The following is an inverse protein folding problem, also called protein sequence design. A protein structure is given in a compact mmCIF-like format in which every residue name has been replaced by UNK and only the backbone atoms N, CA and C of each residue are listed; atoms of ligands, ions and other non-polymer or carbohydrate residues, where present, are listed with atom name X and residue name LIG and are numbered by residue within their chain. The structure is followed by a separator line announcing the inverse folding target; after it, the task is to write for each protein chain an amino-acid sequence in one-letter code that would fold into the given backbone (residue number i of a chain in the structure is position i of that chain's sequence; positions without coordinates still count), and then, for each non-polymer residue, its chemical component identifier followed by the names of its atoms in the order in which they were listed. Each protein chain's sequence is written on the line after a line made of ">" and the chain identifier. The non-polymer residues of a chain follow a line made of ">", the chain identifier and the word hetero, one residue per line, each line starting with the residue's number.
data_IF_353654621918
#
_entry.id   IF_353654621918
#
_cell.length_a   1.000
_cell.length_b   1.000
_cell.length_c   1.000
_cell.angle_alpha   90.00
_cell.angle_beta   90.00
_cell.angle_gamma   90.00
#
_symmetry.space_group_name_H-M   'P 1'
#
loop_
_entity.id
_entity.type
_entity.pdbx_description
1 polymer ?
#
# COMPACT_ATOMS: atom_id res chain seq x y z
N UNK A 1 25.51 -2.45 8.89
CA UNK A 1 26.36 -3.04 7.79
C UNK A 1 25.35 -4.70 7.43
N UNK A 2 24.79 -4.96 6.46
CA UNK A 2 24.12 -5.92 6.28
C UNK A 2 25.66 -6.82 5.89
N UNK A 3 26.17 -7.68 6.52
CA UNK A 3 27.12 -8.65 6.19
C UNK A 3 26.99 -9.82 5.28
N UNK A 4 27.49 -9.93 4.30
CA UNK A 4 27.13 -10.96 3.54
C UNK A 4 27.18 -12.70 4.48
N UNK A 5 25.74 -13.21 3.90
CA UNK A 5 25.66 -14.27 5.28
C UNK A 5 26.68 -15.09 4.96
N UNK A 6 26.68 -15.73 5.69
CA UNK A 6 28.14 -17.19 5.86
C UNK A 6 27.46 -18.08 5.46
N UNK A 7 26.73 -18.22 4.75
CA UNK A 7 25.49 -19.36 3.54
C UNK A 7 26.06 -19.74 2.72
N UNK A 8 26.37 -20.47 2.26
CA UNK A 8 26.42 -21.25 0.88
C UNK A 8 25.19 -20.59 -0.32
N UNK A 9 25.70 -20.18 -1.43
CA UNK A 9 24.25 -20.09 -2.14
C UNK A 9 22.94 -21.33 -2.60
N UNK A 10 23.53 -22.50 -2.52
CA UNK A 10 22.49 -23.60 -2.52
C UNK A 10 22.01 -23.50 -1.06
N UNK A 11 22.70 -22.98 0.39
CA UNK A 11 22.09 -23.22 1.42
C UNK A 11 20.85 -21.98 1.22
N UNK A 12 21.56 -20.77 0.74
CA UNK A 12 20.59 -19.50 1.42
C UNK A 12 19.21 -19.56 0.36
N UNK A 13 19.37 -20.35 -1.32
CA UNK A 13 18.65 -20.40 -1.77
C UNK A 13 17.30 -21.61 -1.23
N UNK A 14 17.90 -22.48 -0.50
CA UNK A 14 16.57 -23.20 0.05
C UNK A 14 16.25 -22.45 1.31
N UNK A 15 16.81 -21.94 2.29
CA UNK A 15 16.29 -21.56 3.41
C UNK A 15 15.14 -19.96 2.83
N UNK A 16 15.80 -19.59 1.42
CA UNK A 16 14.94 -18.94 0.80
C UNK A 16 13.34 -19.29 0.36
N UNK A 17 13.66 -20.42 -0.16
CA UNK A 17 12.24 -21.36 -0.56
C UNK A 17 11.41 -21.98 1.03
N UNK A 18 12.07 -22.53 1.53
CA UNK A 18 11.56 -22.44 2.38
C UNK A 18 10.40 -21.60 3.48
N UNK A 19 10.95 -20.53 3.40
CA UNK A 19 11.04 -19.15 4.10
C UNK A 19 9.64 -18.64 3.63
N UNK A 20 10.04 -18.34 1.80
CA UNK A 20 8.22 -18.29 1.41
C UNK A 20 7.44 -19.19 1.39
N UNK A 21 7.47 -20.64 1.53
CA UNK A 21 6.24 -21.32 1.54
C UNK A 21 6.07 -21.07 3.25
N UNK A 22 5.93 -20.60 4.00
CA UNK A 22 5.57 -20.08 5.04
C UNK A 22 4.86 -19.21 5.62
N UNK A 23 4.86 -18.68 4.42
CA UNK A 23 4.06 -16.74 4.16
C UNK A 23 2.99 -17.20 2.79
N UNK A 24 3.00 -18.42 1.84
CA UNK A 24 1.67 -18.45 1.43
C UNK A 24 0.43 -19.04 2.20
N UNK A 25 -0.59 -18.50 1.48
CA UNK A 25 -1.78 -18.48 2.43
C UNK A 25 -2.50 -19.04 1.43
N UNK A 26 -3.49 -19.98 1.73
CA UNK A 26 -5.63 -20.38 1.18
C UNK A 26 -5.96 -18.73 1.01
N UNK A 27 -6.89 -19.17 0.19
CA UNK A 27 -7.89 -18.27 0.46
C UNK A 27 -8.81 -17.89 1.45
N UNK A 28 -9.54 -18.70 2.49
CA UNK A 28 -9.63 -18.69 3.49
C UNK A 28 -8.74 -18.08 4.76
N UNK A 29 -7.69 -18.23 4.63
CA UNK A 29 -6.60 -17.66 5.71
C UNK A 29 -6.43 -16.08 4.99
N UNK A 30 -6.65 -15.80 3.90
CA UNK A 30 -6.46 -14.37 3.19
C UNK A 30 -7.37 -13.45 3.61
N UNK A 31 -8.52 -14.43 3.48
CA UNK A 31 -9.81 -13.35 4.09
C UNK A 31 -10.17 -13.77 5.63
N UNK A 32 -9.10 -14.53 6.17
CA UNK A 32 -8.99 -14.10 7.72
C UNK A 32 -7.78 -13.53 8.34
N UNK A 33 -6.76 -12.87 7.57
CA UNK A 33 -5.82 -11.98 7.68
C UNK A 33 -6.34 -10.30 7.18
N UNK A 34 -7.28 -10.24 6.71
CA UNK A 34 -8.21 -9.25 5.99
C UNK A 34 -9.10 -9.07 7.04
N UNK A 35 -9.85 -9.75 7.47
CA UNK A 35 -10.33 -9.49 8.62
C UNK A 35 -9.98 -8.99 9.88
N UNK A 36 -8.51 -9.58 10.84
CA UNK A 36 -7.75 -9.68 12.11
C UNK A 36 -7.36 -8.10 11.46
N UNK A 37 -6.69 -7.51 10.37
CA UNK A 37 -6.02 -6.93 10.23
C UNK A 37 -6.81 -5.61 9.31
N UNK A 38 -8.20 -5.33 9.51
CA UNK A 38 -8.75 -4.03 9.63
C UNK A 38 -8.76 -2.91 10.59
N UNK A 39 -8.66 -1.80 10.21
CA UNK A 39 -8.10 -0.80 11.23
C UNK A 39 -6.79 -0.48 10.82
N UNK A 40 -5.98 -1.02 10.19
CA UNK A 40 -4.34 -0.98 9.84
C UNK A 40 -4.09 -0.27 10.16
N UNK A 41 -3.48 0.62 10.21
CA UNK A 41 -2.83 1.92 10.94
C UNK A 41 -2.62 1.56 12.81
N UNK A 42 -3.93 1.33 12.84
CA UNK A 42 -4.70 1.44 14.23
C UNK A 42 -4.85 0.16 14.91
N UNK A 43 -4.29 -1.39 13.70
CA UNK A 43 -3.91 -2.37 14.54
C UNK A 43 -2.58 -3.02 14.47
N UNK A 44 -2.09 -3.57 15.49
CA UNK A 44 -0.66 -4.33 15.62
C UNK A 44 -0.76 -5.48 14.50
N UNK A 45 -1.44 -5.98 14.16
CA UNK A 45 -1.68 -7.70 13.73
C UNK A 45 -1.01 -7.16 12.35
N UNK A 46 -2.14 -5.91 11.89
CA UNK A 46 -1.51 -5.20 10.57
C UNK A 46 -0.33 -5.16 10.18
N UNK A 47 0.50 -4.68 11.20
CA UNK A 47 2.10 -4.12 11.08
C UNK A 47 2.65 -5.69 10.80
N UNK A 48 2.38 -6.61 12.22
CA UNK A 48 3.04 -7.83 11.86
C UNK A 48 3.19 -8.60 10.81
N UNK A 49 1.72 -8.96 9.96
CA UNK A 49 1.47 -9.56 8.85
C UNK A 49 2.30 -8.51 7.67
N UNK A 50 2.14 -7.21 8.00
CA UNK A 50 2.97 -6.45 6.79
C UNK A 50 4.97 -6.48 6.43
N UNK A 51 5.38 -6.93 8.19
CA UNK A 51 6.55 -6.63 8.01
C UNK A 51 7.47 -7.67 7.30
N UNK A 52 6.61 -9.01 6.70
CA UNK A 52 7.49 -10.49 5.95
C UNK A 52 6.86 -10.14 4.79
N UNK A 53 6.07 -8.90 4.23
CA UNK A 53 5.73 -8.81 3.13
C UNK A 53 6.01 -7.68 2.40
N UNK A 54 6.07 -7.31 1.10
CA UNK A 54 6.42 -6.72 -0.17
C UNK A 54 4.95 -6.06 -0.34
N UNK A 55 5.01 -4.58 0.52
CA UNK A 55 3.52 -4.39 0.12
C UNK A 55 3.50 -3.11 -0.59
N UNK A 56 2.34 -2.55 -0.98
CA UNK A 56 2.22 -1.60 -2.60
C UNK A 56 2.67 -0.33 -2.13
N UNK A 57 2.96 0.21 -1.15
CA UNK A 57 3.40 0.96 -0.46
C UNK A 57 5.25 1.43 -0.73
N UNK A 58 5.67 -0.03 -0.56
CA UNK A 58 7.26 0.06 -0.63
C UNK A 58 7.39 -0.52 -2.40
N UNK A 59 6.82 -0.74 -3.63
CA UNK A 59 7.15 -1.15 -4.81
C UNK A 59 7.45 -0.15 -5.51
N UNK A 60 6.80 0.96 -5.45
CA UNK A 60 7.78 2.16 -6.09
C UNK A 60 9.24 2.49 -5.57
N UNK A 61 9.60 2.22 -4.32
CA UNK A 61 11.38 2.07 -4.68
C UNK A 61 11.77 1.03 -4.75
N UNK A 62 10.93 -0.21 -4.69
CA UNK A 62 11.57 -1.80 -5.47
C UNK A 62 12.07 -1.59 -6.66
N UNK A 63 10.85 -1.11 -7.72
CA UNK A 63 10.76 -0.97 -9.10
C UNK A 63 11.81 0.09 -9.64
N UNK A 64 12.35 0.83 -8.87
CA UNK A 64 13.04 1.97 -9.36
C UNK A 64 14.49 1.45 -9.03
N UNK A 65 14.88 0.44 -8.04
CA UNK A 65 16.11 0.13 -8.04
C UNK A 65 17.10 -0.23 -9.22
N UNK A 66 18.29 0.48 -9.21
CA UNK A 66 19.75 0.38 -9.46
C UNK A 66 20.32 -1.13 -9.24
N UNK A 67 21.01 -1.72 -10.01
CA UNK A 67 21.64 -3.18 -9.66
C UNK A 67 22.94 -2.81 -8.69
N UNK A 68 23.07 -1.77 -8.48
CA UNK A 68 24.05 -1.62 -8.10
C UNK A 68 23.90 -0.54 -6.27
N UNK A 69 22.71 -0.83 -6.03
CA UNK A 69 21.98 0.16 -5.22
C UNK A 69 22.52 -0.70 -3.50
N UNK A 70 22.69 0.06 -2.90
CA UNK A 70 22.88 -0.80 -1.18
C UNK A 70 21.53 -1.04 -0.68
N UNK A 71 21.18 -2.69 -0.42
CA UNK A 71 19.79 -2.82 -0.40
C UNK A 71 19.38 -2.89 1.33
N UNK A 72 20.90 -3.23 2.16
CA UNK A 72 20.73 -3.40 3.27
C UNK A 72 19.40 -1.85 3.88
N UNK A 73 19.48 -0.90 3.63
CA UNK A 73 18.79 0.32 4.35
C UNK A 73 17.23 0.05 3.80
N UNK A 74 17.15 -0.13 2.93
CA UNK A 74 15.26 -0.54 2.53
C UNK A 74 14.85 -1.56 3.16
N UNK A 75 16.06 -3.04 2.80
CA UNK A 75 15.46 -4.01 3.85
C UNK A 75 15.54 -3.88 5.46
N UNK A 76 16.17 -2.90 6.07
CA UNK A 76 16.62 -2.67 7.30
C UNK A 76 15.06 -1.67 7.56
N UNK A 77 14.93 -0.50 6.82
CA UNK A 77 13.51 0.19 7.33
C UNK A 77 12.23 -0.46 6.39
N UNK A 78 12.34 -1.99 6.23
CA UNK A 78 11.11 -2.59 5.76
C UNK A 78 10.85 -3.46 6.67
N UNK A 79 12.31 -4.20 7.60
CA UNK A 79 11.59 -4.84 8.57
C UNK A 79 11.76 -4.66 9.85
N UNK A 80 12.25 -3.14 9.86
CA UNK A 80 12.23 -2.66 11.73
C UNK A 80 11.78 -0.97 11.35
N UNK A 81 10.86 -0.71 10.43
CA UNK A 81 10.04 0.01 10.49
C UNK A 81 9.53 0.81 11.67
N UNK A 82 9.57 1.96 12.23
CA UNK A 82 9.42 2.52 12.91
C UNK A 82 8.01 3.23 12.98
N UNK A 83 6.96 3.35 13.80
CA UNK A 83 5.55 4.23 13.46
C UNK A 83 6.65 5.54 13.19
N UNK A 84 6.28 6.00 11.75
CA UNK A 84 6.58 7.39 11.87
C UNK A 84 5.05 8.26 11.45
N UNK A 85 5.72 9.41 12.28
CA UNK A 85 4.52 10.73 12.24
C UNK A 85 5.13 12.18 11.78
N UNK A 86 4.21 12.84 10.78
CA UNK A 86 4.76 14.02 10.71
C UNK A 86 3.26 15.01 10.71
N UNK A 87 2.84 16.13 10.53
CA UNK A 87 2.16 16.97 10.06
C UNK A 87 1.36 16.19 9.12
N UNK A 88 2.13 16.52 7.89
CA UNK A 88 1.36 15.77 6.81
C UNK A 88 1.00 14.18 6.76
N UNK A 89 1.76 13.30 7.39
CA UNK A 89 1.14 12.34 7.72
C UNK A 89 -0.54 12.13 8.63
N UNK A 90 -0.21 12.93 9.62
CA UNK A 90 -1.53 13.28 10.74
C UNK A 90 -2.59 14.43 9.91
N UNK A 91 -2.41 14.90 8.68
CA UNK A 91 -3.30 15.50 7.82
C UNK A 91 -3.89 14.35 7.22
N UNK A 92 -2.99 13.81 6.36
CA UNK A 92 -3.77 12.83 6.16
C UNK A 92 -4.83 12.14 6.82
N UNK A 93 -4.17 10.88 7.66
CA UNK A 93 -4.86 10.82 8.41
C UNK A 93 -6.34 11.10 9.02
N UNK A 94 -6.27 12.30 9.69
CA UNK A 94 -7.70 12.75 9.44
C UNK A 94 -8.91 13.37 8.83
N UNK A 95 -7.98 13.41 7.07
CA UNK A 95 -8.69 14.03 6.69
C UNK A 95 -9.51 12.65 5.25
N UNK A 96 -8.97 11.54 5.67
CA UNK A 96 -9.28 10.16 4.89
C UNK A 96 -10.41 10.22 5.12
N UNK A 97 -11.20 10.29 6.35
CA UNK A 97 -12.61 9.79 6.42
C UNK A 97 -13.25 11.20 5.34
N UNK A 98 -13.02 12.15 5.92
CA UNK A 98 -13.78 13.08 5.07
C UNK A 98 -13.26 13.13 3.72
N UNK A 99 -12.48 12.45 2.89
CA UNK A 99 -12.42 11.97 1.48
C UNK A 99 -13.63 10.89 1.22
N UNK A 100 -13.17 10.16 1.90
CA UNK A 100 -14.19 8.85 1.75
C UNK A 100 -15.53 9.16 1.52
N UNK A 101 -16.08 9.92 2.50
CA UNK A 101 -17.17 10.71 2.42
C UNK A 101 -17.68 11.48 1.63
N UNK A 102 -17.16 12.19 0.67
CA UNK A 102 -16.70 12.94 -0.50
C UNK A 102 -17.26 12.13 -1.23
N UNK A 103 -16.47 11.32 -1.45
CA UNK A 103 -16.72 10.28 -2.93
C UNK A 103 -17.70 9.52 -2.38
N UNK A 104 -18.03 8.96 -1.43
CA UNK A 104 -19.90 8.58 -1.42
C UNK A 104 -20.57 8.97 -1.85
N UNK A 105 -20.85 10.38 -1.13
CA UNK A 105 -21.86 11.46 -1.83
C UNK A 105 -22.26 12.21 -2.86
N UNK A 106 -20.49 12.31 -3.85
CA UNK A 106 -20.95 12.58 -5.31
C UNK A 106 -21.18 10.96 -5.90
N UNK A 107 -20.44 9.97 -5.66
CA UNK A 107 -21.00 9.22 -6.65
C UNK A 107 -22.02 7.63 -5.90
N UNK A 108 -22.37 8.08 -4.99
CA UNK A 108 -23.54 7.29 -4.74
C UNK A 108 -22.82 5.69 -4.26
N UNK A 109 -21.79 5.67 -4.63
CA UNK A 109 -21.13 4.10 -4.07
C UNK A 109 -21.01 3.96 -2.96
N UNK A 110 -21.22 3.13 -2.13
CA UNK A 110 -20.83 2.20 -0.75
C UNK A 110 -18.91 2.31 -0.81
N UNK A 111 -18.47 2.82 0.15
CA UNK A 111 -17.05 2.19 0.54
C UNK A 111 -17.54 1.76 2.17
N UNK A 112 -16.12 0.41 2.25
CA UNK A 112 -16.20 -0.12 3.19
C UNK A 112 -14.95 -0.27 3.59
N UNK A 113 -14.42 -0.28 4.73
CA UNK A 113 -12.98 -0.65 5.60
C UNK A 113 -12.77 -2.01 5.18
N UNK A 114 -11.04 -2.02 4.88
CA UNK A 114 -10.89 -3.54 5.10
C UNK A 114 -9.79 -3.33 5.26
N UNK A 115 -8.55 -4.59 5.55
CA UNK A 115 -7.01 -5.11 5.77
C UNK A 115 -6.02 -5.31 5.13
N UNK A 116 -5.47 -5.85 5.15
CA UNK A 116 -4.62 -6.63 4.41
C UNK A 116 -4.85 -7.71 3.89
N UNK A 117 -4.81 -7.49 2.06
CA UNK A 117 -4.99 -8.62 1.24
C UNK A 117 -3.24 -8.97 0.87
N UNK A 118 -3.35 -10.51 0.98
CA UNK A 118 -2.43 -11.23 0.84
C UNK A 118 -2.45 -12.05 -0.40
N UNK A 119 -1.46 -12.17 -1.70
CA UNK A 119 -1.66 -12.28 -2.89
C UNK A 119 -1.83 -14.11 -3.00
N UNK A 120 -2.33 -14.61 -3.84
CA UNK A 120 -2.51 -15.74 -3.36
C UNK A 120 -1.45 -16.90 -4.12
N UNK A 121 -1.04 -16.82 -4.85
CA UNK A 121 0.36 -17.28 -5.56
C UNK A 121 1.66 -16.75 -4.47
N UNK A 122 1.67 -15.57 -4.79
CA UNK A 122 2.75 -14.86 -3.78
C UNK A 122 2.69 -14.46 -2.83
N UNK A 123 2.61 -15.16 -1.50
CA UNK A 123 2.13 -14.59 -0.34
C UNK A 123 2.85 -13.59 -0.07
N UNK A 124 4.42 -13.68 -0.15
CA UNK A 124 5.71 -12.32 0.38
C UNK A 124 5.03 -11.34 -0.58
N UNK A 125 3.60 -11.29 -1.10
CA UNK A 125 3.37 -9.80 -1.34
C UNK A 125 1.93 -9.66 -0.80
N UNK A 126 1.60 -8.46 -0.15
CA UNK A 126 0.38 -7.54 0.18
C UNK A 126 -0.21 -6.14 -0.30
N UNK A 127 -0.97 -6.12 -0.20
CA UNK A 127 -1.89 -4.43 -0.03
C UNK A 127 -3.06 -4.38 0.75
N UNK A 128 -3.00 -2.77 1.47
CA UNK A 128 -4.53 -2.48 1.89
C UNK A 128 -4.79 -1.24 1.35
N UNK A 129 -5.74 -1.36 0.96
CA UNK A 129 -6.36 -0.44 -0.05
C UNK A 129 -6.71 0.42 1.10
N UNK A 130 -7.06 1.95 0.82
CA UNK A 130 -7.63 2.72 2.21
C UNK A 130 -9.03 2.60 1.77
N UNK A 131 -9.66 1.62 0.84
CA UNK A 131 -11.43 1.42 0.63
C UNK A 131 -11.97 0.67 -0.52
N UNK A 132 -13.15 -0.56 0.11
CA UNK A 132 -13.75 -1.22 -1.03
C UNK A 132 -14.86 -0.69 -1.63
N UNK A 133 -15.28 -0.85 -2.50
CA UNK A 133 -16.12 -0.02 -3.02
C UNK A 133 -17.76 -1.28 -3.45
N UNK A 134 -18.59 -1.12 -3.55
CA UNK A 134 -19.83 -2.04 -3.30
C UNK A 134 -20.07 -2.98 -4.96
N UNK A 135 -19.50 -1.99 -6.18
CA UNK A 135 -19.36 -2.49 -7.33
C UNK A 135 -18.41 -3.53 -7.34
N UNK A 136 -17.40 -3.62 -6.42
CA UNK A 136 -16.56 -4.71 -6.37
C UNK A 136 -14.70 -3.61 -6.37
N UNK A 137 -14.79 -2.75 -6.55
CA UNK A 137 -14.06 -1.75 -6.63
C UNK A 137 -12.80 -1.22 -5.45
N UNK A 138 -11.81 -0.99 -5.95
CA UNK A 138 -10.56 -0.25 -4.16
C UNK A 138 -10.18 1.24 -4.66
N UNK A 139 -10.20 1.90 -3.36
CA UNK A 139 -9.79 3.31 -3.39
C UNK A 139 -8.51 3.31 -2.76
N UNK A 140 -8.16 4.36 -3.13
CA UNK A 140 -6.54 5.01 -2.73
C UNK A 140 -6.78 6.07 -2.80
N UNK A 141 -6.76 7.16 -1.51
CA UNK A 141 -6.85 8.17 -1.22
C UNK A 141 -5.55 8.87 -0.79
N UNK A 142 -5.25 9.95 -1.02
CA UNK A 142 -4.21 10.90 -0.84
C UNK A 142 -4.99 12.14 -0.38
N UNK A 143 -4.60 12.64 1.06
CA UNK A 143 -4.94 14.15 1.74
C UNK A 143 -3.11 14.72 1.43
N UNK A 144 -2.60 15.51 0.20
CA UNK A 144 -1.42 16.01 0.85
C UNK A 144 -1.54 17.51 1.88
N UNK A 145 -1.29 17.79 2.71
CA UNK A 145 -1.07 18.95 3.48
C UNK A 145 -0.71 20.01 2.68
N UNK A 146 0.18 19.98 1.38
CA UNK A 146 0.44 21.49 1.03
C UNK A 146 -0.72 21.61 0.08
N UNK A 147 -1.80 20.69 -0.24
CA UNK A 147 -2.70 21.12 -0.63
C UNK A 147 -4.32 21.61 -0.18
N UNK A 148 -3.98 21.75 1.06
CA UNK A 148 -4.97 21.90 1.93
C UNK A 148 -6.28 22.94 1.46
N UNK A 149 -5.61 24.10 1.22
CA UNK A 149 -6.21 25.02 0.88
C UNK A 149 -6.54 25.91 -0.57
N UNK A 150 -5.83 24.70 -1.41
CA UNK A 150 -5.79 24.96 -3.02
C UNK A 150 -7.09 23.49 -3.90
N UNK A 151 -7.30 24.38 -4.50
CA UNK A 151 -8.28 23.86 -5.48
C UNK A 151 -7.09 22.81 -6.36
N UNK A 152 -7.93 21.51 -7.17
CA UNK A 152 -7.08 20.51 -8.05
C UNK A 152 -6.11 21.49 -8.82
N UNK A 153 -7.12 22.70 -9.38
CA UNK A 153 -6.43 23.11 -10.41
C UNK A 153 -5.34 24.40 -9.85
N UNK A 154 -5.13 24.27 -8.69
CA UNK A 154 -4.29 25.16 -8.16
C UNK A 154 -2.95 24.15 -7.88
N UNK A 155 -3.17 23.25 -7.54
CA UNK A 155 -2.55 22.31 -6.82
C UNK A 155 -1.68 21.99 -7.43
N UNK A 156 -2.29 21.59 -9.59
CA UNK A 156 -1.37 21.46 -10.04
C UNK A 156 0.11 22.64 -10.84
N UNK A 157 -0.68 23.33 -10.58
CA UNK A 157 -0.12 25.28 -10.94
C UNK A 157 0.83 25.15 -9.61
N UNK A 158 1.09 24.90 -8.89
CA UNK A 158 1.68 25.24 -7.83
C UNK A 158 2.82 24.54 -7.25
N UNK A 159 2.03 23.52 -7.18
CA UNK A 159 2.94 22.14 -6.30
C UNK A 159 3.79 21.20 -6.96
N UNK A 160 4.86 21.41 -7.21
CA UNK A 160 5.87 21.14 -8.44
C UNK A 160 6.03 19.23 -8.36
N UNK A 161 5.31 18.49 -7.10
CA UNK A 161 5.20 17.39 -7.15
C UNK A 161 3.67 16.90 -7.19
N UNK A 162 3.06 17.35 -7.44
CA UNK A 162 1.42 17.51 -7.59
C UNK A 162 1.07 17.02 -9.27
N UNK A 163 1.08 15.39 -9.60
CA UNK A 163 1.06 15.26 -11.02
C UNK A 163 -0.32 14.70 -10.90
N UNK A 164 -1.38 15.22 -11.88
CA UNK A 164 -2.60 14.06 -12.17
C UNK A 164 -2.16 13.92 -13.75
N UNK A 165 -2.32 12.15 -13.64
CA UNK A 165 -2.38 11.49 -14.42
C UNK A 165 -3.49 11.66 -15.25
N UNK A 166 -4.26 11.81 -16.30
CA UNK A 166 -5.42 11.09 -16.64
C UNK A 166 -5.23 10.22 -17.96
N UNK A 167 -4.32 9.48 -18.24
CA UNK A 167 -4.42 9.01 -19.45
C UNK A 167 -3.55 7.80 -19.18
N UNK A 168 -3.55 6.96 -17.92
CA UNK A 168 -3.77 5.27 -18.43
C UNK A 168 -4.28 4.79 -16.97
N UNK A 169 -5.41 4.34 -17.14
CA UNK A 169 -5.82 3.54 -15.86
C UNK A 169 -5.91 1.96 -16.06
N UNK A 170 -5.13 1.23 -16.32
CA UNK A 170 -4.45 -0.04 -16.69
C UNK A 170 -3.75 -0.18 -15.31
N UNK A 171 -3.97 -1.70 -14.61
CA UNK A 171 -3.27 -2.26 -13.43
C UNK A 171 -1.81 -2.17 -13.94
N UNK A 172 -1.11 -0.98 -13.24
CA UNK A 172 0.31 -0.89 -12.98
C UNK A 172 1.28 -0.37 -12.24
N UNK A 173 0.30 1.32 -11.32
CA UNK A 173 0.85 2.38 -11.03
C UNK A 173 0.01 2.03 -9.80
N UNK A 174 0.49 1.43 -8.75
CA UNK A 174 0.04 2.24 -7.25
C UNK A 174 0.54 3.65 -7.48
N UNK A 175 -0.17 4.90 -7.05
CA UNK A 175 -0.19 6.07 -6.54
C UNK A 175 -1.11 6.97 -6.81
N UNK A 176 -1.57 7.94 -6.17
CA UNK A 176 -2.38 9.18 -6.25
C UNK A 176 -3.44 9.45 -6.53
N UNK A 177 -4.24 9.64 -5.99
CA UNK A 177 -5.45 10.30 -6.42
C UNK A 177 -6.28 11.01 -4.73
N UNK A 178 -5.83 12.23 -5.18
CA UNK A 178 -6.86 12.92 -4.85
C UNK A 178 -8.17 13.70 -5.03
N UNK A 179 -9.37 13.21 -4.42
CA UNK A 179 -10.95 13.65 -4.78
C UNK A 179 -11.53 14.20 -6.60
N UNK A 180 -11.40 13.33 -7.22
CA UNK A 180 -12.56 12.92 -8.16
C UNK A 180 -12.10 11.70 -9.09
N UNK A 181 -12.84 10.77 -8.05
CA UNK A 181 -13.60 9.34 -9.22
C UNK A 181 -12.20 8.10 -8.19
N UNK A 182 -13.33 7.78 -7.69
CA UNK A 182 -12.54 6.02 -7.93
C UNK A 182 -12.96 5.32 -8.87
N UNK A 183 -12.01 4.25 -9.65
CA UNK A 183 -12.81 3.22 -9.82
C UNK A 183 -12.09 1.79 -9.40
N UNK A 184 -13.75 0.92 -9.90
CA UNK A 184 -13.76 -0.31 -9.52
C UNK A 184 -13.40 -1.24 -10.71
N UNK A 185 -12.14 -1.66 -10.19
CA UNK A 185 -11.87 -3.14 -10.46
C UNK A 185 -12.17 -4.47 -10.04
N UNK A 186 -12.91 -4.41 -11.60
CA UNK A 186 -13.15 -6.36 -10.61
C UNK A 186 -12.54 -7.02 -9.99
N UNK A 187 -12.40 -7.75 -8.50
CA UNK A 187 -11.56 -8.33 -7.94
C UNK A 187 -10.70 -9.98 -8.49
N UNK A 188 -9.34 -9.73 -9.10
CA UNK A 188 -9.20 -10.36 -9.24
C UNK A 188 -7.59 -10.50 -8.54
N UNK A 189 -7.59 -10.93 -7.16
CA UNK A 189 -6.33 -11.49 -6.92
C UNK A 189 -6.07 -12.93 -6.76
#
# INVERSE_FOLDING_TARGET
>A
MCQKLDLEPKELEKETQEFLQTLQVSSEQRDHIERNTRGQSDNDTWFKERKYRLTSSIFGQIVKRRKNSKWAKLVEAHLYSKPFTNAAVQYGKVNEKNAIQAYVQRTGEKVTECGLFVHLQYGYLGTSPDGLTDSGGIIEIKCPKAAENLTIEESIRTIKSFCLDKKNWSVEKVSQLLLSGARTTPYNW
#
